data_IF_975219631577
#
_entry.id   IF_975219631577
#
_cell.length_a   1.000
_cell.length_b   1.000
_cell.length_c   1.000
_cell.angle_alpha   90.00
_cell.angle_beta   90.00
_cell.angle_gamma   90.00
#
_symmetry.space_group_name_H-M   'P 1'
#
loop_
_entity.id
_entity.type
_entity.pdbx_description
1 polymer ?
#
# COMPACT_ATOMS: atom_id res chain seq x y z
N UNK A 1 10.06 2.73 6.21
CA UNK A 1 9.32 1.96 5.81
C UNK A 1 7.81 2.64 5.98
N UNK A 2 6.74 2.98 4.99
CA UNK A 2 5.40 3.31 5.38
C UNK A 2 4.09 2.07 5.58
N UNK A 3 3.57 2.50 6.58
CA UNK A 3 2.27 1.45 6.75
C UNK A 3 0.96 1.95 6.46
N UNK A 4 0.49 0.95 6.13
CA UNK A 4 -1.11 1.58 5.82
C UNK A 4 -1.89 0.13 6.87
N UNK A 5 -3.54 0.51 6.94
CA UNK A 5 -4.16 -0.53 7.30
C UNK A 5 -4.98 -1.47 6.38
N UNK A 6 -5.47 -2.56 6.50
CA UNK A 6 -6.04 -3.40 5.49
C UNK A 6 -7.32 -3.25 4.91
N UNK A 7 -7.95 -1.82 5.71
CA UNK A 7 -9.33 -0.93 5.27
C UNK A 7 -8.62 0.07 4.39
N UNK A 8 -7.72 0.24 4.19
CA UNK A 8 -6.76 1.40 3.09
C UNK A 8 -7.50 1.35 1.99
N UNK A 9 -8.02 1.77 1.30
CA UNK A 9 -8.18 1.83 -0.40
C UNK A 9 -7.06 1.95 -1.01
N UNK A 10 -7.01 0.83 -2.17
CA UNK A 10 -6.06 1.07 -3.25
C UNK A 10 -4.93 2.17 -3.72
N UNK A 11 -6.18 2.83 -3.99
CA UNK A 11 -6.39 4.50 -4.59
C UNK A 11 -5.21 5.30 -3.59
N UNK A 12 -5.58 5.23 -2.55
CA UNK A 12 -5.02 6.12 -1.37
C UNK A 12 -3.38 5.45 -1.31
N UNK A 13 -3.27 4.09 -1.27
CA UNK A 13 -2.09 3.29 -1.19
C UNK A 13 -1.26 4.00 -2.32
N UNK A 14 -1.75 3.53 -3.20
CA UNK A 14 -0.52 4.20 -4.79
C UNK A 14 -0.63 5.52 -4.14
N UNK A 15 -1.40 6.66 -4.04
CA UNK A 15 -1.14 8.25 -3.75
C UNK A 15 -0.09 8.64 -3.09
N UNK A 16 -0.09 7.81 -1.49
CA UNK A 16 0.81 7.85 -0.31
C UNK A 16 2.18 7.30 -0.78
N UNK A 17 2.23 6.18 -2.05
CA UNK A 17 3.72 5.42 -2.69
C UNK A 17 4.14 7.03 -3.57
N UNK A 18 3.43 7.15 -4.53
CA UNK A 18 3.59 8.42 -4.91
C UNK A 18 4.28 9.52 -4.26
N UNK A 19 3.59 10.30 -3.29
CA UNK A 19 3.98 11.36 -2.61
C UNK A 19 5.41 10.99 -2.00
N UNK A 20 5.66 9.68 -1.43
CA UNK A 20 6.95 9.49 -0.53
C UNK A 20 7.92 9.01 -1.60
N UNK A 21 7.81 8.94 -2.71
CA UNK A 21 8.45 7.83 -3.99
C UNK A 21 8.88 6.97 -3.69
N UNK A 22 8.20 5.80 -3.01
CA UNK A 22 8.05 4.45 -2.23
C UNK A 22 7.18 3.95 -3.40
N UNK A 23 7.67 2.33 -3.69
CA UNK A 23 7.04 1.51 -4.42
C UNK A 23 6.36 0.75 -3.52
N UNK A 24 6.50 0.38 -2.45
CA UNK A 24 5.93 -0.65 -1.68
C UNK A 24 5.54 -0.09 -0.15
N UNK A 25 4.11 -0.48 0.29
CA UNK A 25 3.82 -0.38 1.86
C UNK A 25 3.70 -1.74 2.52
N UNK A 26 3.82 -1.58 3.66
CA UNK A 26 3.40 -2.53 4.79
C UNK A 26 2.08 -2.37 5.09
N UNK A 27 1.32 -3.91 5.19
CA UNK A 27 0.15 -3.76 5.62
C UNK A 27 0.03 -4.49 7.13
N UNK A 28 -0.35 -3.53 8.04
CA UNK A 28 -0.33 -3.52 9.79
C UNK A 28 -2.03 -3.69 10.39
N UNK A 29 -2.22 -4.27 10.93
CA UNK A 29 -3.07 -3.97 11.84
C UNK A 29 -2.91 -4.52 13.61
N UNK A 30 -3.36 -3.45 14.41
CA UNK A 30 -2.63 -3.12 15.96
C UNK A 30 -1.54 -3.64 16.16
N UNK A 31 -0.05 -2.98 15.45
CA UNK A 31 0.94 -3.68 15.28
C UNK A 31 1.96 -4.88 14.94
N UNK A 32 0.53 -5.39 14.13
CA UNK A 32 1.20 -6.62 13.75
C UNK A 32 1.04 -6.58 12.34
N UNK A 33 2.03 -6.66 11.79
CA UNK A 33 2.11 -6.73 9.87
C UNK A 33 1.40 -8.28 9.60
N UNK A 34 0.25 -7.89 9.02
CA UNK A 34 -0.34 -8.62 7.93
C UNK A 34 0.15 -8.78 6.37
N UNK A 35 1.09 -8.05 5.98
CA UNK A 35 1.44 -8.55 4.82
C UNK A 35 2.10 -7.33 3.78
N UNK A 36 2.80 -6.99 2.92
CA UNK A 36 3.01 -6.23 2.36
C UNK A 36 3.04 -6.06 0.95
N UNK A 37 2.63 -4.64 0.41
CA UNK A 37 2.09 -4.40 -1.28
C UNK A 37 2.78 -3.59 -2.11
N UNK A 38 2.95 -4.04 -2.93
CA UNK A 38 4.11 -3.05 -3.86
C UNK A 38 2.76 -1.95 -5.21
N UNK A 39 2.91 -1.29 -5.80
CA UNK A 39 2.60 -0.14 -6.41
C UNK A 39 2.36 -1.38 -7.91
N UNK A 40 3.36 -2.09 -8.08
CA UNK A 40 2.89 -2.84 -9.51
C UNK A 40 2.09 -3.89 -9.17
N UNK A 41 1.72 -4.60 -8.20
CA UNK A 41 0.49 -5.44 -7.82
C UNK A 41 -0.82 -4.81 -8.26
N UNK A 42 -0.92 -3.35 -7.54
CA UNK A 42 -1.54 -2.70 -7.73
C UNK A 42 -2.65 -2.31 -9.26
N UNK A 43 -1.27 -1.72 -9.71
CA UNK A 43 -1.28 -1.38 -11.54
C UNK A 43 -2.13 -3.06 -12.47
N UNK A 44 -1.11 -3.80 -12.09
CA UNK A 44 -1.61 -4.77 -12.72
C UNK A 44 -3.09 -5.60 -12.15
N UNK A 45 -3.51 -5.41 -11.29
CA UNK A 45 -4.62 -5.74 -10.95
C UNK A 45 -6.14 -4.71 -11.50
N UNK A 46 -5.52 -3.62 -12.70
CA UNK A 46 -6.18 -2.64 -12.88
C UNK A 46 -6.93 -1.88 -11.44
N UNK A 47 -6.60 -2.04 -10.85
CA UNK A 47 -7.00 -0.20 -9.53
C UNK A 47 -6.39 1.26 -9.94
N UNK A 48 -6.80 1.78 -10.82
CA UNK A 48 -6.33 3.06 -11.19
C UNK A 48 -8.31 4.07 -11.38
#
# INVERSE_FOLDING_TARGET
>A
PKTITKETLAAKAVQIMEEHSITSLIVSDEGKIQGIIHLHDILKAGIV
#
